data_IF_557056309242
#
_entry.id   IF_557056309242
#
_cell.length_a   1.000
_cell.length_b   1.000
_cell.length_c   1.000
_cell.angle_alpha   90.00
_cell.angle_beta   90.00
_cell.angle_gamma   90.00
#
_symmetry.space_group_name_H-M   'P 1'
#
loop_
_entity.id
_entity.type
_entity.pdbx_description
1 polymer ?
#
# COMPACT_ATOMS: atom_id res chain seq x y z
N UNK A 1 -4.36 26.79 5.51
CA UNK A 1 -3.50 26.14 6.55
C UNK A 1 -2.91 25.15 5.93
N UNK A 2 -1.62 25.00 6.75
CA UNK A 2 -0.46 23.49 6.28
C UNK A 2 -0.90 22.59 7.15
N UNK A 3 -0.55 21.48 7.43
CA UNK A 3 -0.52 19.86 8.10
C UNK A 3 0.33 18.89 6.98
N UNK A 4 1.06 18.61 8.68
CA UNK A 4 1.87 17.18 8.26
C UNK A 4 1.75 15.63 8.69
N UNK A 5 1.85 14.82 8.21
CA UNK A 5 1.53 13.36 8.83
C UNK A 5 2.66 12.62 8.44
N UNK A 6 2.86 11.51 9.74
CA UNK A 6 3.36 10.56 9.06
C UNK A 6 2.44 9.15 9.48
N UNK A 7 1.99 8.20 8.65
CA UNK A 7 0.97 7.36 8.38
C UNK A 7 1.81 5.58 8.26
N UNK A 8 2.19 5.06 9.20
CA UNK A 8 2.41 3.75 8.64
C UNK A 8 1.87 2.71 8.07
N UNK A 9 2.28 1.83 7.22
CA UNK A 9 1.45 1.11 6.50
C UNK A 9 2.24 -0.57 6.25
N UNK A 10 1.36 -1.31 6.14
CA UNK A 10 1.91 -2.78 5.53
C UNK A 10 0.58 -3.30 3.96
N UNK A 11 0.98 -3.28 3.08
CA UNK A 11 0.53 -4.02 1.94
C UNK A 11 0.78 -4.94 2.18
N UNK A 12 -0.52 -5.87 1.20
CA UNK A 12 -0.67 -7.20 0.91
C UNK A 12 -1.39 -7.36 -0.37
N UNK A 13 -0.55 -8.19 -1.11
CA UNK A 13 -1.16 -8.01 -2.30
C UNK A 13 -0.60 -9.50 -3.47
N UNK A 14 -1.46 -10.27 -3.91
CA UNK A 14 -1.24 -10.97 -5.04
C UNK A 14 -2.01 -10.59 -6.67
N UNK A 15 -1.25 -10.87 -7.59
CA UNK A 15 -1.53 -10.79 -8.57
C UNK A 15 -2.03 -11.88 -9.26
N UNK A 16 -3.34 -12.05 -10.29
CA UNK A 16 -3.69 -13.49 -10.54
C UNK A 16 -4.83 -13.93 -10.22
N UNK A 17 -5.30 -13.19 -9.10
CA UNK A 17 -6.60 -13.51 -8.25
C UNK A 17 -8.02 -13.46 -9.73
N UNK A 18 -8.94 -14.79 -9.22
CA UNK A 18 -9.93 -15.43 -10.41
C UNK A 18 -11.10 -15.43 -9.54
N UNK A 19 -11.22 -14.60 -8.67
CA UNK A 19 -12.85 -15.55 -7.63
C UNK A 19 -11.95 -16.40 -6.64
N UNK A 20 -12.71 -16.59 -5.32
CA UNK A 20 -12.61 -17.26 -4.02
C UNK A 20 -11.74 -16.60 -2.98
N UNK A 21 -11.51 -18.17 -1.76
CA UNK A 21 -10.77 -17.38 -0.86
C UNK A 21 -9.15 -17.98 -1.44
N UNK A 22 -8.15 -16.46 -1.35
CA UNK A 22 -6.86 -16.68 -1.29
C UNK A 22 -6.30 -16.89 0.09
N UNK A 23 -5.58 -17.85 0.65
CA UNK A 23 -4.97 -18.12 1.83
C UNK A 23 -3.93 -17.23 2.43
N UNK A 24 -3.96 -16.64 3.14
CA UNK A 24 -2.83 -15.55 3.92
C UNK A 24 -1.53 -15.57 3.47
N UNK A 25 -1.71 -14.09 2.40
CA UNK A 25 0.15 -13.98 1.97
C UNK A 25 0.99 -12.95 3.10
N UNK A 26 2.16 -13.32 3.00
CA UNK A 26 3.08 -12.74 3.70
C UNK A 26 3.00 -10.82 2.85
N UNK A 27 2.95 -9.60 3.49
CA UNK A 27 3.04 -8.51 3.07
C UNK A 27 4.17 -8.52 2.26
N UNK A 28 3.55 -7.54 1.18
CA UNK A 28 4.70 -6.81 0.03
C UNK A 28 5.71 -6.20 0.13
N UNK A 29 4.54 -5.23 0.88
CA UNK A 29 5.63 -3.91 1.71
C UNK A 29 5.11 -3.24 2.70
N UNK A 30 6.36 -2.98 3.53
CA UNK A 30 6.20 -2.42 5.33
C UNK A 30 6.76 -0.70 4.96
N UNK A 31 6.34 0.19 5.67
CA UNK A 31 7.09 1.18 5.74
C UNK A 31 5.51 2.42 6.16
N UNK A 32 6.11 3.66 5.82
CA UNK A 32 5.81 4.88 6.22
C UNK A 32 5.60 5.55 4.62
N UNK A 33 4.31 6.49 5.28
CA UNK A 33 4.37 7.97 4.27
C UNK A 33 4.89 9.21 5.09
N UNK A 34 5.23 10.14 4.59
CA UNK A 34 5.76 11.25 5.22
C UNK A 34 4.94 12.29 4.40
N UNK A 35 3.49 12.90 4.65
CA UNK A 35 3.10 13.73 3.86
C UNK A 35 3.42 14.92 4.26
N UNK A 36 3.00 15.87 3.21
CA UNK A 36 2.33 17.69 3.88
C UNK A 36 1.33 17.72 3.22
N UNK A 37 -0.08 18.44 4.11
CA UNK A 37 -0.89 18.98 3.25
C UNK A 37 -1.32 20.39 3.00
N UNK A 38 -2.19 20.60 1.84
CA UNK A 38 -2.55 22.29 2.11
C UNK A 38 -3.88 22.27 2.16
N UNK A 39 -4.96 23.33 2.42
CA UNK A 39 -6.31 23.93 2.79
C UNK A 39 -6.31 24.28 1.77
N UNK A 40 -7.48 24.13 0.99
CA UNK A 40 -8.06 24.89 -0.51
C UNK A 40 -9.42 24.82 -0.03
N UNK A 41 -10.36 25.79 0.07
CA UNK A 41 -11.80 25.76 0.47
C UNK A 41 -12.48 24.58 1.20
N UNK A 42 -12.06 24.73 2.70
CA UNK A 42 -11.86 24.07 3.58
C UNK A 42 -11.60 22.63 2.88
N UNK A 43 -11.35 22.30 1.87
CA UNK A 43 -10.71 20.45 1.61
C UNK A 43 -9.45 20.59 2.10
N UNK A 44 -9.16 19.41 2.57
CA UNK A 44 -7.52 19.22 2.50
C UNK A 44 -6.98 18.68 1.04
N UNK A 45 -5.94 19.17 0.83
CA UNK A 45 -4.82 18.16 -0.69
C UNK A 45 -3.89 17.47 -0.42
N UNK A 46 -3.31 16.70 -0.51
CA UNK A 46 -2.35 16.07 -0.66
C UNK A 46 -0.89 16.96 -1.19
N UNK A 47 0.11 17.49 -0.42
CA UNK A 47 1.52 18.49 -1.52
C UNK A 47 2.06 17.65 -1.72
N UNK A 48 2.54 16.66 -0.49
CA UNK A 48 3.53 16.42 -1.35
C UNK A 48 3.56 14.61 -0.18
N UNK A 49 4.38 13.75 -0.99
CA UNK A 49 4.39 12.45 -0.31
C UNK A 49 5.67 11.58 -0.38
N UNK A 50 6.51 11.10 0.25
CA UNK A 50 7.47 11.01 0.27
C UNK A 50 7.31 9.33 1.15
N UNK A 51 7.55 8.20 0.21
CA UNK A 51 7.25 6.75 0.89
C UNK A 51 8.95 6.46 1.08
N UNK A 52 9.28 5.85 2.90
CA UNK A 52 10.01 5.29 3.11
C UNK A 52 9.33 3.66 3.10
N UNK A 53 10.39 2.86 2.47
CA UNK A 53 10.15 1.39 2.54
C UNK A 53 10.91 0.63 3.52
N UNK A 54 10.37 0.24 4.64
CA UNK A 54 11.44 -0.50 5.54
C UNK A 54 11.81 -2.38 4.93
N UNK A 55 10.72 -2.58 3.88
CA UNK A 55 10.41 -3.94 3.25
C UNK A 55 9.94 -3.83 2.26
N UNK A 56 10.29 -4.28 1.02
CA UNK A 56 9.53 -4.52 -0.20
C UNK A 56 10.00 -5.46 -0.96
N UNK A 57 9.30 -6.69 -0.79
CA UNK A 57 9.11 -7.41 -1.60
C UNK A 57 8.84 -7.63 -2.93
N UNK A 58 9.21 -9.03 -3.88
CA UNK A 58 7.81 -8.86 -4.94
C UNK A 58 6.66 -9.99 -4.84
N UNK A 59 5.24 -8.87 -5.75
CA UNK A 59 4.34 -9.60 -5.63
C UNK A 59 4.10 -11.04 -6.13
N UNK A 60 3.33 -11.95 -4.87
CA UNK A 60 2.97 -12.88 -5.61
C UNK A 60 2.22 -13.31 -6.86
N UNK A 61 2.39 -13.83 -7.62
CA UNK A 61 1.21 -14.43 -8.48
C UNK A 61 0.88 -15.73 -8.54
N UNK A 62 -0.79 -15.88 -8.34
CA UNK A 62 -1.01 -17.27 -7.65
C UNK A 62 -0.88 -17.84 -9.49
N UNK A 63 -0.69 -19.09 -9.39
CA UNK A 63 -1.23 -19.89 -10.54
C UNK A 63 -2.50 -20.22 -10.19
N UNK A 64 -3.14 -20.05 -11.82
CA UNK A 64 -4.43 -20.96 -11.72
C UNK A 64 -4.84 -22.22 -10.97
N UNK A 65 -6.26 -21.66 -10.75
CA UNK A 65 -6.65 -23.37 -10.20
C UNK A 65 -6.12 -24.90 -10.87
N UNK A 66 -5.00 -25.69 -10.87
CA UNK A 66 -4.39 -26.38 -11.19
C UNK A 66 -3.16 -27.14 -11.37
N UNK A 67 -2.01 -26.57 -10.66
CA UNK A 67 -0.93 -27.30 -10.00
C UNK A 67 -0.91 -27.70 -9.09
N UNK A 68 -0.88 -28.47 -8.34
CA UNK A 68 -1.01 -29.20 -7.23
C UNK A 68 0.46 -30.23 -7.28
#
# INVERSE_FOLDING_TARGET
DAAAATTYFTTYRVDGYSEGLVPPRAPVQVGHYEDTFRKVDDTWLLTTRTLFLSFAGPTERLDGPGQS
#
